data_IF_115436485804
#
_entry.id   IF_115436485804
#
_cell.length_a   1.000
_cell.length_b   1.000
_cell.length_c   1.000
_cell.angle_alpha   90.00
_cell.angle_beta   90.00
_cell.angle_gamma   90.00
#
_symmetry.space_group_name_H-M   'P 1'
#
loop_
_entity.id
_entity.type
_entity.pdbx_description
1 polymer ?
#
# COMPACT_ATOMS: atom_id res chain seq x y z
N UNK A 1 -7.57 -19.16 24.83
CA UNK A 1 -6.20 -19.39 23.64
C UNK A 1 -6.87 -20.73 22.68
N UNK A 2 -7.01 -20.83 21.46
CA UNK A 2 -6.74 -21.78 20.41
C UNK A 2 -5.74 -21.32 19.10
N UNK A 3 -4.84 -22.55 19.75
CA UNK A 3 -3.55 -22.30 19.08
C UNK A 3 -3.70 -22.40 17.58
N UNK A 4 -3.13 -22.37 16.21
CA UNK A 4 -3.07 -21.98 15.18
C UNK A 4 -2.74 -23.81 14.42
N UNK A 5 -4.27 -24.35 13.68
CA UNK A 5 -4.28 -25.14 12.79
C UNK A 5 -4.45 -24.45 11.43
N UNK A 6 -3.69 -23.35 11.34
CA UNK A 6 -3.55 -23.27 9.68
C UNK A 6 -2.34 -23.41 9.40
N UNK A 7 -1.05 -23.81 9.63
CA UNK A 7 -0.08 -24.32 9.19
C UNK A 7 0.21 -25.30 7.84
N UNK A 8 -1.29 -26.06 8.51
CA UNK A 8 -0.95 -27.08 7.37
C UNK A 8 -1.55 -27.34 5.84
N UNK A 9 -2.44 -26.60 5.92
CA UNK A 9 -3.12 -26.53 4.76
C UNK A 9 -2.25 -25.71 4.00
N UNK A 10 -1.52 -24.65 4.05
CA UNK A 10 -0.51 -23.67 3.65
C UNK A 10 0.57 -24.65 3.16
N UNK A 11 0.94 -25.69 3.34
CA UNK A 11 2.01 -26.33 2.89
C UNK A 11 1.58 -27.38 1.88
N UNK A 12 0.97 -27.40 1.76
CA UNK A 12 0.26 -28.45 0.52
C UNK A 12 -0.30 -27.44 -0.75
N UNK A 13 -0.45 -25.91 -0.51
CA UNK A 13 -0.41 -25.27 -1.71
C UNK A 13 0.98 -25.12 -2.18
N UNK A 14 2.08 -24.97 -1.49
CA UNK A 14 3.48 -24.21 -1.93
C UNK A 14 4.21 -25.16 -2.79
N UNK A 15 3.75 -26.42 -3.17
CA UNK A 15 4.29 -26.85 -4.44
C UNK A 15 4.08 -27.37 -5.32
N UNK A 16 2.42 -26.50 -6.16
CA UNK A 16 2.97 -26.76 -8.04
C UNK A 16 1.90 -25.81 -8.29
N UNK A 17 1.52 -24.82 -8.08
CA UNK A 17 0.34 -23.42 -8.62
C UNK A 17 0.86 -22.35 -8.40
N UNK A 18 1.76 -21.72 -6.63
CA UNK A 18 1.99 -20.60 -6.58
C UNK A 18 3.00 -19.63 -7.24
N UNK A 19 3.97 -20.23 -7.50
CA UNK A 19 5.20 -19.66 -8.72
C UNK A 19 4.73 -19.07 -9.89
N UNK A 20 3.33 -20.01 -10.36
CA UNK A 20 3.09 -19.31 -11.95
C UNK A 20 2.38 -18.20 -11.57
N UNK A 21 1.75 -18.27 -10.84
CA UNK A 21 0.49 -17.45 -10.59
C UNK A 21 1.26 -15.75 -10.83
N UNK A 22 2.55 -15.76 -9.99
CA UNK A 22 2.70 -14.29 -9.64
C UNK A 22 4.00 -13.76 -10.67
N UNK A 23 4.66 -14.79 -11.41
CA UNK A 23 5.42 -14.55 -12.51
C UNK A 23 4.35 -14.35 -13.49
N UNK A 24 3.27 -14.62 -13.82
CA UNK A 24 2.26 -14.24 -14.46
C UNK A 24 1.69 -12.73 -14.70
N UNK A 25 1.80 -12.40 -13.12
CA UNK A 25 0.80 -11.15 -12.74
C UNK A 25 1.81 -10.03 -13.20
N UNK A 26 3.16 -9.82 -13.30
CA UNK A 26 4.14 -8.99 -13.57
C UNK A 26 5.23 -8.93 -14.98
N UNK A 27 4.75 -10.35 -15.57
CA UNK A 27 5.25 -10.59 -16.94
C UNK A 27 4.99 -9.70 -18.06
N UNK A 28 4.28 -9.00 -18.12
CA UNK A 28 4.25 -8.08 -19.60
C UNK A 28 4.61 -6.47 -18.80
N UNK A 29 5.11 -6.48 -17.31
CA UNK A 29 5.86 -5.10 -16.89
C UNK A 29 6.72 -5.48 -17.49
N UNK A 30 7.84 -6.17 -16.68
CA UNK A 30 8.83 -6.97 -17.29
C UNK A 30 9.30 -6.90 -18.72
N UNK A 31 8.55 -7.44 -19.76
CA UNK A 31 8.43 -7.55 -21.16
C UNK A 31 8.84 -6.09 -21.89
N UNK A 32 8.17 -5.30 -21.01
CA UNK A 32 8.37 -3.51 -21.27
C UNK A 32 9.71 -2.79 -20.69
N UNK A 33 9.67 -3.42 -19.71
CA UNK A 33 10.68 -2.02 -19.06
C UNK A 33 12.01 -3.28 -19.18
N UNK A 34 12.35 -4.37 -19.30
CA UNK A 34 13.13 -5.30 -18.63
C UNK A 34 13.27 -5.67 -16.96
N UNK A 35 13.87 -6.83 -16.67
CA UNK A 35 13.66 -7.46 -15.86
C UNK A 35 14.43 -6.78 -14.38
N UNK A 36 15.64 -5.83 -15.18
CA UNK A 36 16.51 -4.97 -13.81
C UNK A 36 15.21 -3.80 -13.14
N UNK A 37 14.96 -3.11 -14.35
CA UNK A 37 14.12 -1.76 -13.97
C UNK A 37 13.08 -2.64 -13.54
N UNK A 38 12.57 -3.42 -13.53
CA UNK A 38 11.08 -4.31 -12.58
C UNK A 38 11.92 -4.41 -11.57
N UNK A 39 12.62 -5.10 -10.91
CA UNK A 39 14.15 -5.42 -9.92
C UNK A 39 13.59 -4.13 -8.90
N UNK A 40 14.05 -2.79 -9.34
CA UNK A 40 14.45 -1.80 -8.98
C UNK A 40 13.08 -1.22 -8.26
N UNK A 41 11.75 -0.80 -9.22
CA UNK A 41 10.46 -0.41 -8.68
C UNK A 41 9.76 -1.66 -7.65
N UNK A 42 10.15 -3.20 -8.28
CA UNK A 42 9.09 -3.91 -6.99
C UNK A 42 10.13 -3.68 -5.83
N UNK A 43 11.54 -3.50 -5.27
CA UNK A 43 11.91 -3.46 -4.14
C UNK A 43 12.10 -1.82 -3.69
N UNK A 44 11.52 -0.47 -4.43
CA UNK A 44 11.04 0.35 -4.01
C UNK A 44 10.44 0.75 -2.50
N UNK A 45 10.55 1.55 -2.28
CA UNK A 45 10.43 1.64 -0.33
C UNK A 45 9.06 2.94 -0.84
N UNK A 46 7.95 3.05 -0.75
CA UNK A 46 6.89 4.00 -1.27
C UNK A 46 5.81 4.03 -0.01
N UNK A 47 6.34 5.48 0.64
CA UNK A 47 5.06 5.96 1.15
C UNK A 47 3.43 6.88 0.94
N UNK A 48 2.56 6.32 1.41
CA UNK A 48 1.52 6.63 0.64
C UNK A 48 0.24 7.42 2.26
N UNK A 49 0.28 8.69 2.05
CA UNK A 49 -0.19 9.04 2.88
C UNK A 49 -1.66 9.90 2.41
N UNK A 50 -2.98 9.37 3.14
CA UNK A 50 -4.32 9.10 2.73
C UNK A 50 -4.55 7.79 1.93
N UNK A 51 -5.64 7.92 2.15
CA UNK A 51 -6.51 6.47 1.05
C UNK A 51 -7.95 7.15 1.05
N UNK A 52 -7.85 8.11 0.69
CA UNK A 52 -9.22 8.82 0.16
C UNK A 52 -9.85 8.63 -1.13
N UNK A 53 -10.05 9.43 -1.82
CA UNK A 53 -10.77 9.14 -3.15
C UNK A 53 -9.65 8.65 -4.23
N UNK A 54 -8.13 9.60 -4.19
CA UNK A 54 -7.40 9.41 -5.19
C UNK A 54 -6.87 8.14 -4.47
N UNK A 55 -5.95 8.68 -3.15
CA UNK A 55 -4.47 7.54 -2.48
C UNK A 55 -5.95 6.17 -2.44
N UNK A 56 -6.83 5.38 -2.69
CA UNK A 56 -7.35 4.42 -2.64
C UNK A 56 -6.91 3.80 -4.37
N UNK A 57 -7.08 4.83 -5.39
CA UNK A 57 -6.22 4.05 -6.21
C UNK A 57 -5.13 4.22 -6.62
N UNK A 58 -4.42 5.42 -6.03
CA UNK A 58 -3.21 5.16 -6.13
C UNK A 58 -2.56 3.91 -5.55
N UNK A 59 -2.75 3.61 -4.20
CA UNK A 59 -2.74 2.09 -3.81
C UNK A 59 -2.49 0.94 -4.56
N UNK A 60 -3.87 1.01 -5.04
CA UNK A 60 -4.18 -0.61 -5.91
C UNK A 60 -3.07 -0.22 -6.92
N UNK A 61 -2.69 1.07 -8.10
CA UNK A 61 -1.83 1.06 -8.98
C UNK A 61 -0.38 0.61 -8.56
N UNK A 62 0.18 1.20 -7.20
CA UNK A 62 1.39 0.44 -6.45
C UNK A 62 1.03 -0.92 -6.27
N UNK A 63 0.25 -1.79 -6.00
CA UNK A 63 0.39 -3.19 -5.81
C UNK A 63 0.45 -3.85 -6.96
N UNK A 64 -0.61 -3.19 -8.25
CA UNK A 64 -0.73 -4.27 -9.48
C UNK A 64 0.82 -3.42 -10.24
N UNK A 65 1.29 -2.76 -9.98
CA UNK A 65 2.70 -2.45 -10.35
C UNK A 65 3.64 -3.51 -9.78
N UNK A 66 3.21 -4.33 -8.98
CA UNK A 66 4.65 -5.23 -8.77
C UNK A 66 5.44 -4.73 -7.12
N UNK A 67 5.23 -3.23 -7.05
CA UNK A 67 5.77 -2.77 -5.48
C UNK A 67 5.60 -3.57 -4.16
N UNK A 68 6.41 -3.87 -3.86
CA UNK A 68 6.46 -5.16 -2.86
C UNK A 68 6.25 -4.30 -1.48
N UNK A 69 6.90 -2.72 -1.22
CA UNK A 69 7.16 -2.26 0.34
C UNK A 69 6.66 -1.18 -0.10
N UNK A 70 5.47 -0.93 0.75
CA UNK A 70 4.79 -0.17 0.59
C UNK A 70 3.80 0.64 2.49
N UNK A 71 4.13 1.64 2.80
CA UNK A 71 3.49 1.84 3.82
C UNK A 71 2.46 2.95 3.67
N UNK A 72 1.45 3.30 4.65
CA UNK A 72 0.20 3.56 4.50
C UNK A 72 -0.50 3.84 5.63
N UNK A 73 -0.94 5.35 5.31
CA UNK A 73 -0.80 6.71 6.81
C UNK A 73 -1.98 6.98 6.70
N UNK A 74 -3.25 6.34 7.11
CA UNK A 74 -4.69 6.82 7.25
C UNK A 74 -5.51 6.32 8.56
N UNK A 75 -5.93 7.31 9.39
CA UNK A 75 -6.51 6.73 10.27
C UNK A 75 -8.34 6.61 10.31
N UNK A 76 -8.37 7.32 9.16
CA UNK A 76 -10.26 6.98 8.91
C UNK A 76 -10.95 5.78 8.95
N UNK A 77 -11.97 5.10 9.46
CA UNK A 77 -12.89 4.36 8.31
C UNK A 77 -13.73 4.59 7.21
N UNK A 78 -14.25 3.55 6.89
CA UNK A 78 -15.11 3.35 5.63
C UNK A 78 -16.88 4.04 6.38
N UNK A 79 -16.95 5.25 5.54
CA UNK A 79 -18.25 5.79 5.90
C UNK A 79 -19.38 5.43 4.78
N UNK A 80 -20.51 5.87 4.81
CA UNK A 80 -21.73 5.69 3.52
C UNK A 80 -21.16 6.84 3.03
N UNK A 81 -20.84 8.00 3.21
CA UNK A 81 -20.55 9.27 2.15
C UNK A 81 -19.31 8.55 1.32
N UNK A 82 -18.34 7.60 1.79
CA UNK A 82 -17.10 7.57 0.83
C UNK A 82 -17.69 6.45 -0.44
N UNK A 83 -18.61 5.69 -0.66
CA UNK A 83 -19.25 5.15 -1.42
C UNK A 83 -18.71 5.29 -2.89
N UNK A 84 -19.49 7.03 -2.97
CA UNK A 84 -19.29 7.78 -4.68
C UNK A 84 -18.07 7.11 -4.80
N UNK A 85 -16.65 7.31 -4.09
CA UNK A 85 -15.75 7.98 -5.10
C UNK A 85 -14.49 7.31 -4.29
N UNK A 86 -14.65 6.12 -3.03
CA UNK A 86 -13.54 5.62 -2.79
C UNK A 86 -13.70 4.05 -3.35
N UNK A 87 -12.63 3.15 -3.92
CA UNK A 87 -12.80 2.03 -4.35
C UNK A 87 -12.95 0.96 -3.26
N UNK A 88 -12.39 1.21 -2.34
CA UNK A 88 -12.65 -0.07 -1.19
C UNK A 88 -13.90 0.27 -0.37
N UNK A 89 -14.55 1.19 -0.84
CA UNK A 89 -16.04 1.52 0.00
C UNK A 89 -16.90 0.71 -0.12
N UNK A 90 -17.29 -0.58 0.10
CA UNK A 90 -17.62 -1.39 0.11
C UNK A 90 -18.91 -1.87 1.47
N UNK A 91 -20.17 -2.43 1.16
CA UNK A 91 -20.56 -3.25 2.63
C UNK A 91 -20.24 -3.62 3.28
N UNK A 92 -19.19 -4.44 3.16
CA UNK A 92 -18.47 -5.09 4.06
C UNK A 92 -17.16 -4.49 4.48
N UNK A 93 -16.98 -3.40 4.20
CA UNK A 93 -15.75 -2.77 4.62
C UNK A 93 -16.14 -1.47 5.33
N UNK A 94 -17.19 -0.92 5.69
CA UNK A 94 -18.12 -0.33 6.28
C UNK A 94 -17.82 0.23 7.56
N UNK A 95 -17.40 0.74 8.32
CA UNK A 95 -17.08 0.99 9.96
C UNK A 95 -15.55 0.34 9.74
N UNK A 96 -14.52 0.22 9.01
CA UNK A 96 -13.66 -0.07 9.07
C UNK A 96 -12.44 0.57 9.13
N UNK A 97 -11.51 0.93 9.31
CA UNK A 97 -9.93 0.98 9.06
C UNK A 97 -9.95 0.99 7.90
N UNK A 98 -9.28 1.94 7.02
CA UNK A 98 -8.82 2.27 5.68
C UNK A 98 -7.68 1.49 5.68
N UNK A 99 -6.62 1.55 6.33
CA UNK A 99 -5.36 1.05 6.18
C UNK A 99 -5.30 -0.39 5.76
N UNK A 100 -6.41 -1.10 7.27
CA UNK A 100 -6.01 -2.28 7.20
C UNK A 100 -7.02 -3.00 5.98
N UNK A 101 -8.00 -2.37 5.34
CA UNK A 101 -9.09 -2.64 4.33
C UNK A 101 -8.04 -2.83 3.14
N UNK A 102 -7.29 -1.65 2.79
CA UNK A 102 -6.61 -1.76 1.53
C UNK A 102 -5.44 -2.64 1.76
N UNK A 103 -4.77 -3.07 2.78
CA UNK A 103 -3.75 -3.73 2.90
C UNK A 103 -4.20 -5.50 2.74
N UNK A 104 -5.46 -6.08 3.19
CA UNK A 104 -6.01 -6.61 3.16
C UNK A 104 -6.19 -7.19 1.59
N UNK A 105 -6.94 -5.78 1.04
CA UNK A 105 -7.13 -6.35 -0.33
C UNK A 105 -5.60 -6.66 -1.60
N UNK A 106 -4.23 -5.66 -1.15
CA UNK A 106 -3.22 -5.87 -1.79
C UNK A 106 -2.65 -7.40 -1.82
N UNK A 107 -2.68 -7.96 -0.61
CA UNK A 107 -2.22 -9.40 -0.19
C UNK A 107 -3.01 -10.62 -1.49
N UNK A 108 -4.33 -10.11 -1.62
CA UNK A 108 -5.37 -10.68 -2.58
C UNK A 108 -5.15 -10.51 -3.85
N UNK A 109 -4.08 -9.22 -4.30
CA UNK A 109 -2.93 -8.82 -5.63
C UNK A 109 -1.98 -9.31 -5.47
N UNK A 110 -1.49 -9.40 -4.77
CA UNK A 110 0.16 -9.67 -4.51
C UNK A 110 0.63 -10.05 -3.28
N UNK A 111 0.60 -11.28 -3.33
CA UNK A 111 0.92 -11.90 -2.06
C UNK A 111 2.30 -11.30 -1.61
N UNK A 112 3.04 -11.12 -1.78
CA UNK A 112 4.24 -10.91 -1.59
C UNK A 112 4.53 -9.44 -1.46
N UNK A 113 2.90 -8.20 -1.42
CA UNK A 113 3.60 -7.03 -0.94
C UNK A 113 3.75 -7.55 0.50
N UNK A 114 4.24 -6.33 0.83
CA UNK A 114 4.38 -5.68 2.34
C UNK A 114 3.91 -4.68 2.90
N UNK A 115 3.10 -4.55 3.49
CA UNK A 115 1.99 -3.33 3.47
C UNK A 115 2.11 -2.97 5.24
N UNK A 116 2.87 -1.79 5.24
CA UNK A 116 3.11 -1.36 7.00
C UNK A 116 1.57 -0.42 6.97
N UNK A 117 1.26 -0.62 7.94
CA UNK A 117 -0.40 -0.03 7.88
C UNK A 117 -0.71 1.25 9.21
N UNK A 118 -0.30 2.33 8.98
CA UNK A 118 -0.21 3.19 10.25
C UNK A 118 -1.52 3.90 10.04
N UNK A 119 -1.90 3.38 11.56
CA UNK A 119 -3.36 4.05 11.61
C UNK A 119 -3.35 5.07 12.91
N UNK A 120 -2.86 6.32 12.07
CA UNK A 120 -3.16 7.52 12.40
C UNK A 120 -2.74 8.88 11.53
N UNK A 121 -3.36 10.06 12.44
CA UNK A 121 -3.29 11.04 11.48
C UNK A 121 -1.77 11.85 11.94
N UNK A 122 -1.45 12.29 10.57
CA UNK A 122 -0.21 12.67 10.15
C UNK A 122 -0.56 14.37 10.57
N UNK A 123 0.95 14.79 11.25
CA UNK A 123 0.50 16.01 11.69
C UNK A 123 2.04 16.93 11.26
N UNK A 124 2.25 18.14 11.14
CA UNK A 124 3.53 18.45 11.10
C UNK A 124 5.01 18.38 11.47
N UNK A 125 4.70 18.49 12.64
CA UNK A 125 6.17 17.88 13.43
C UNK A 125 6.08 16.22 13.36
N UNK A 126 5.44 14.99 12.78
CA UNK A 126 6.03 13.98 12.57
C UNK A 126 7.01 13.94 11.35
N UNK A 127 6.69 15.03 10.42
CA UNK A 127 7.66 15.22 9.11
C UNK A 127 9.16 15.50 9.37
N UNK A 128 9.93 14.85 9.90
CA UNK A 128 11.20 14.82 10.16
C UNK A 128 12.30 14.07 9.11
N UNK A 129 13.44 14.41 9.23
CA UNK A 129 14.35 14.08 8.22
C UNK A 129 14.46 12.75 7.74
N UNK A 130 14.13 12.06 9.39
CA UNK A 130 14.38 10.78 9.49
C UNK A 130 12.99 9.99 8.70
N UNK A 131 11.60 10.46 9.03
CA UNK A 131 10.99 10.10 8.39
C UNK A 131 10.97 10.22 6.78
N UNK A 132 11.33 11.20 6.39
CA UNK A 132 11.70 11.90 4.50
C UNK A 132 12.40 10.66 4.14
N UNK A 133 13.46 10.26 4.49
CA UNK A 133 14.59 9.94 3.80
C UNK A 133 14.01 7.71 4.28
N UNK A 134 13.30 7.83 5.10
CA UNK A 134 13.11 6.02 4.85
C UNK A 134 12.68 5.60 3.48
N UNK A 135 12.03 6.24 2.66
CA UNK A 135 11.49 6.03 1.80
C UNK A 135 11.89 6.24 0.51
N UNK A 136 11.77 5.75 -0.86
CA UNK A 136 12.15 6.16 -2.07
C UNK A 136 11.08 7.12 -2.76
N UNK A 137 9.85 6.95 -2.34
CA UNK A 137 9.33 7.83 -2.70
C UNK A 137 7.99 7.99 -1.51
N UNK A 138 7.33 9.35 -1.77
CA UNK A 138 5.85 9.79 -0.88
C UNK A 138 5.13 10.36 -2.07
N UNK A 139 4.30 9.86 -1.69
CA UNK A 139 2.58 10.11 -2.42
C UNK A 139 2.25 10.14 -1.35
N UNK A 140 1.48 11.88 -1.43
CA UNK A 140 0.68 12.69 -0.79
C UNK A 140 -0.81 12.96 -1.41
N UNK A 141 -1.57 12.01 -0.80
CA UNK A 141 -3.21 12.01 -0.96
C UNK A 141 -3.99 12.41 -0.33
N UNK A 142 -3.21 13.06 0.94
CA UNK A 142 -3.99 13.62 2.38
C UNK A 142 -4.74 14.90 1.51
N UNK A 143 -5.44 15.54 2.33
CA UNK A 143 -5.94 16.68 1.96
C UNK A 143 -5.88 18.00 3.75
N UNK A 144 -4.88 17.52 4.25
CA UNK A 144 -4.25 18.72 5.31
C UNK A 144 -3.07 19.63 4.47
N UNK A 145 -3.46 20.73 4.27
CA UNK A 145 -2.75 21.53 3.32
C UNK A 145 -1.42 21.89 4.65
N UNK A 146 -1.51 21.82 5.65
CA UNK A 146 -0.43 22.18 6.49
C UNK A 146 0.16 21.15 6.59
N UNK A 147 0.36 19.20 6.62
CA UNK A 147 0.83 18.07 5.89
C UNK A 147 1.69 18.69 4.79
N UNK A 148 0.60 18.84 3.76
CA UNK A 148 1.22 18.60 2.32
C UNK A 148 2.74 19.67 2.30
N UNK A 149 2.28 21.16 2.98
CA UNK A 149 3.38 21.98 2.76
C UNK A 149 4.65 21.55 3.60
N UNK A 150 4.52 21.01 4.81
CA UNK A 150 5.62 20.25 5.42
C UNK A 150 6.32 19.25 4.80
N UNK A 151 5.65 18.49 3.95
CA UNK A 151 5.98 17.30 3.27
C UNK A 151 6.94 17.96 2.01
N UNK A 152 6.65 19.00 1.62
CA UNK A 152 7.21 19.99 0.23
C UNK A 152 8.77 19.91 0.50
N UNK A 153 8.77 20.83 1.98
CA UNK A 153 9.26 21.29 2.41
C UNK A 153 10.72 20.53 2.83
N UNK A 154 10.62 19.24 3.42
CA UNK A 154 10.90 18.18 3.83
C UNK A 154 11.90 17.35 3.00
N UNK A 155 10.94 17.07 1.69
CA UNK A 155 11.85 16.05 0.63
C UNK A 155 12.11 16.87 -0.46
N UNK A 156 12.75 18.94 -0.43
CA UNK A 156 13.00 19.10 -1.02
C UNK A 156 14.59 19.86 -0.14
N UNK A 157 14.92 19.94 0.78
CA UNK A 157 15.64 19.67 1.86
C UNK A 157 16.78 18.36 1.74
N UNK A 158 16.21 17.58 1.83
CA UNK A 158 16.71 15.93 2.16
C UNK A 158 16.86 14.97 0.97
#
# INVERSE_FOLDING_TARGET
MPTCERAGFLSHLLNFGFFVGVIIMNERIIDYIGEENFRKIANAKVLLIGLGGVGGYTFEALVRSGIKFITVIDFDTFENSNFNRQIYATIDSLNKNKAQIVALRALKINPEAKITCLDKKLCENDITKEFVTEYDYILDACDDTLVKVELMKACALY
#
